data_IF_478259439920
#
_entry.id   IF_478259439920
#
_cell.length_a   1.000
_cell.length_b   1.000
_cell.length_c   1.000
_cell.angle_alpha   90.00
_cell.angle_beta   90.00
_cell.angle_gamma   90.00
#
_symmetry.space_group_name_H-M   'P 1'
#
loop_
_entity.id
_entity.type
_entity.pdbx_description
1 polymer ?
#
# COMPACT_ATOMS: atom_id res chain seq x y z
N UNK A 1 -8.11 1.22 -2.80
CA UNK A 1 -7.50 1.59 -1.58
C UNK A 1 -6.61 0.61 -0.99
N UNK A 2 -6.83 -0.46 -0.79
CA UNK A 2 -6.22 -1.79 -0.88
C UNK A 2 -5.60 -1.57 -2.77
N UNK A 3 -4.16 -2.07 -3.02
CA UNK A 3 -3.83 -2.22 -4.59
C UNK A 3 -3.07 -3.64 -4.41
N UNK A 4 -3.57 -3.92 -5.82
CA UNK A 4 -3.09 -5.93 -6.45
C UNK A 4 -2.88 -5.63 -7.58
N UNK A 5 -2.03 -6.24 -7.68
CA UNK A 5 -1.14 -6.75 -9.12
C UNK A 5 -0.74 -7.66 -9.56
N UNK A 6 -2.12 -8.99 -9.87
CA UNK A 6 -2.41 -10.05 -10.34
C UNK A 6 -1.37 -10.34 -11.59
N UNK A 7 -1.35 -9.51 -12.38
CA UNK A 7 0.17 -9.83 -13.41
C UNK A 7 1.07 -9.60 -13.25
N UNK A 8 1.76 -9.26 -12.08
CA UNK A 8 3.14 -8.50 -11.43
C UNK A 8 3.12 -9.90 -10.72
N UNK A 9 2.41 -10.40 -10.14
CA UNK A 9 2.55 -11.46 -8.85
C UNK A 9 2.65 -12.62 -9.82
N UNK A 10 1.95 -12.91 -10.87
CA UNK A 10 1.67 -14.38 -11.91
C UNK A 10 3.34 -14.40 -12.73
N UNK A 11 4.31 -13.33 -13.16
CA UNK A 11 5.33 -12.93 -13.31
C UNK A 11 6.58 -13.45 -12.61
N UNK A 12 6.15 -12.93 -11.42
CA UNK A 12 7.15 -13.39 -10.26
C UNK A 12 7.29 -14.47 -9.77
N UNK A 13 5.99 -15.02 -10.11
CA UNK A 13 5.94 -16.67 -9.39
C UNK A 13 6.15 -17.72 -10.50
N UNK A 14 6.22 -17.37 -11.85
CA UNK A 14 6.70 -18.15 -12.65
C UNK A 14 8.52 -17.73 -12.58
N UNK A 15 8.92 -16.53 -12.68
CA UNK A 15 10.06 -16.58 -12.75
C UNK A 15 11.04 -16.97 -11.56
N UNK A 16 10.56 -17.06 -10.22
CA UNK A 16 11.22 -17.49 -8.82
C UNK A 16 11.09 -18.94 -9.06
N UNK A 17 10.18 -19.87 -9.66
CA UNK A 17 10.33 -21.35 -9.94
C UNK A 17 10.79 -21.63 -10.95
N UNK A 18 11.24 -20.97 -12.00
CA UNK A 18 12.50 -21.64 -13.03
C UNK A 18 13.03 -21.36 -13.24
N UNK A 19 14.18 -19.92 -11.73
CA UNK A 19 15.15 -19.34 -11.81
C UNK A 19 15.74 -19.63 -10.16
N UNK A 20 16.19 -20.64 -9.63
CA UNK A 20 16.57 -20.64 -8.44
C UNK A 20 17.65 -19.83 -7.47
N UNK A 21 18.59 -20.20 -9.32
CA UNK A 21 19.91 -19.26 -8.49
C UNK A 21 20.18 -17.79 -8.61
N UNK A 22 18.89 -17.13 -8.68
CA UNK A 22 18.87 -15.73 -8.89
C UNK A 22 19.33 -14.53 -7.43
N UNK A 23 19.18 -15.68 -6.22
CA UNK A 23 19.52 -14.82 -5.46
C UNK A 23 18.11 -14.10 -4.79
N UNK A 24 16.93 -14.19 -5.33
CA UNK A 24 15.62 -14.32 -5.01
C UNK A 24 15.34 -14.85 -4.10
N UNK A 25 14.51 -14.16 -2.37
CA UNK A 25 13.86 -15.41 -1.71
C UNK A 25 12.75 -15.01 -1.31
N UNK A 26 11.70 -16.03 -0.83
CA UNK A 26 11.04 -15.44 -0.04
C UNK A 26 10.77 -15.20 1.65
N UNK A 27 10.21 -14.15 1.74
CA UNK A 27 10.65 -13.74 3.15
C UNK A 27 9.09 -13.03 3.50
N UNK A 28 9.07 -13.28 5.09
CA UNK A 28 7.63 -13.51 5.99
C UNK A 28 7.74 -12.36 6.99
N UNK A 29 7.25 -11.45 7.03
CA UNK A 29 7.15 -10.13 7.91
C UNK A 29 5.66 -10.09 8.65
N UNK A 30 5.79 -10.35 10.60
CA UNK A 30 4.91 -10.02 11.29
C UNK A 30 4.39 -8.99 10.69
N UNK A 31 2.87 -8.93 11.10
CA UNK A 31 1.90 -7.60 11.30
C UNK A 31 3.07 -7.17 12.21
N UNK A 32 2.89 -5.13 11.76
CA UNK A 32 3.53 -4.05 12.07
C UNK A 32 4.94 -4.02 12.42
N UNK A 33 5.73 -5.13 11.30
CA UNK A 33 7.28 -5.25 11.25
C UNK A 33 6.91 -3.80 9.88
N UNK A 34 8.29 -3.29 9.85
CA UNK A 34 8.67 -2.23 8.68
C UNK A 34 9.88 -2.72 8.09
N UNK A 35 9.78 -3.20 6.85
CA UNK A 35 10.89 -3.85 5.94
C UNK A 35 11.19 -2.47 4.86
N UNK A 36 10.81 -1.77 4.52
CA UNK A 36 11.31 -0.81 4.46
C UNK A 36 11.29 0.49 4.60
N UNK A 37 12.34 1.33 5.21
CA UNK A 37 12.76 2.39 6.09
C UNK A 37 12.58 3.73 5.51
N UNK A 38 12.22 4.84 5.46
CA UNK A 38 12.44 6.15 4.84
C UNK A 38 13.99 6.49 5.70
N UNK A 39 14.32 7.06 4.51
CA UNK A 39 15.83 7.66 4.28
C UNK A 39 16.82 6.80 4.97
N UNK A 40 16.77 5.43 4.28
CA UNK A 40 17.26 4.70 4.23
C UNK A 40 17.70 3.81 2.64
N UNK A 41 18.96 3.24 2.77
CA UNK A 41 19.24 2.84 0.86
C UNK A 41 18.95 1.39 1.31
N UNK A 42 17.80 1.26 -0.04
CA UNK A 42 17.24 0.09 -0.21
C UNK A 42 18.22 -1.04 -0.92
N UNK A 43 17.77 -2.27 -0.49
CA UNK A 43 18.95 -3.15 -0.19
C UNK A 43 18.14 -4.38 -1.46
N UNK A 44 16.90 -4.65 -0.76
CA UNK A 44 16.03 -5.47 -1.96
C UNK A 44 14.27 -4.87 -2.83
N UNK A 45 14.15 -5.28 -3.50
CA UNK A 45 12.94 -4.74 -3.88
C UNK A 45 11.82 -5.76 -4.01
N UNK A 46 10.93 -5.90 -3.28
CA UNK A 46 9.55 -6.56 -3.02
C UNK A 46 8.39 -6.25 -3.62
N UNK A 47 7.83 -7.81 -3.71
CA UNK A 47 6.91 -8.16 -4.82
C UNK A 47 6.01 -8.88 -3.33
N UNK A 48 4.81 -8.43 -3.27
CA UNK A 48 3.94 -8.64 -2.12
C UNK A 48 3.39 -10.30 -2.88
N UNK A 49 3.62 -11.22 -2.12
CA UNK A 49 2.73 -12.75 -2.82
C UNK A 49 1.33 -12.58 -1.57
N UNK A 50 1.27 -12.77 -0.53
CA UNK A 50 0.21 -12.51 0.35
C UNK A 50 0.58 -11.58 1.56
N UNK A 51 -0.72 -11.09 2.31
CA UNK A 51 -0.82 -9.75 2.87
C UNK A 51 -1.10 -8.53 2.55
N UNK A 52 -1.22 -7.76 3.64
CA UNK A 52 -1.30 -6.62 2.93
C UNK A 52 -0.36 -5.30 3.61
N UNK A 53 0.42 -4.76 3.34
CA UNK A 53 1.23 -3.45 3.60
C UNK A 53 0.66 -2.15 3.59
N UNK A 54 1.00 -1.33 4.15
CA UNK A 54 0.66 0.07 4.19
C UNK A 54 2.29 1.03 3.96
N UNK A 55 2.20 1.70 2.49
CA UNK A 55 3.74 2.70 2.45
C UNK A 55 2.88 3.97 2.70
N UNK A 56 3.74 5.12 3.87
CA UNK A 56 3.80 6.26 4.42
C UNK A 56 4.58 7.26 4.59
N UNK A 57 4.71 8.12 4.39
CA UNK A 57 5.69 9.19 4.77
C UNK A 57 5.47 9.65 6.32
N UNK A 58 6.63 9.65 6.93
CA UNK A 58 6.25 10.15 8.46
C UNK A 58 7.12 11.58 8.10
N UNK A 59 6.39 12.86 8.68
CA UNK A 59 6.67 13.60 8.96
C UNK A 59 7.81 14.47 10.62
N UNK A 60 8.04 15.66 9.97
CA UNK A 60 9.02 15.74 11.43
C UNK A 60 8.42 16.01 12.74
N UNK A 61 6.87 16.54 12.84
CA UNK A 61 6.06 16.89 13.28
C UNK A 61 5.70 15.46 14.08
N UNK A 62 5.92 14.08 13.94
CA UNK A 62 5.67 12.88 14.29
C UNK A 62 4.60 12.55 13.43
N UNK A 63 3.34 12.83 12.84
CA UNK A 63 2.32 12.34 11.94
C UNK A 63 2.80 11.83 10.75
N UNK A 64 2.04 10.37 9.94
CA UNK A 64 2.11 9.81 9.29
C UNK A 64 1.11 9.77 8.23
N UNK A 65 1.20 10.28 7.45
CA UNK A 65 1.10 10.12 5.73
C UNK A 65 0.18 9.20 5.19
N UNK A 66 -0.20 7.83 5.02
CA UNK A 66 -0.19 7.01 4.54
C UNK A 66 -0.80 7.50 3.13
N UNK A 67 0.42 6.78 2.34
CA UNK A 67 0.16 6.86 0.90
C UNK A 67 -0.87 6.04 0.11
N UNK A 68 0.08 4.72 0.09
CA UNK A 68 -1.29 3.32 -0.10
C UNK A 68 -1.27 2.35 0.71
N UNK A 69 -2.34 1.63 0.62
CA UNK A 69 -2.10 0.22 0.93
C UNK A 69 -2.25 -1.01 0.25
N UNK A 70 -1.07 -2.02 0.01
CA UNK A 70 -0.26 -2.39 -0.99
C UNK A 70 -0.63 -3.82 -0.86
N UNK A 71 -1.26 -4.65 -1.46
CA UNK A 71 -1.60 -5.75 -1.51
C UNK A 71 -0.73 -6.78 -2.44
N UNK A 72 -1.28 -8.39 -2.86
CA UNK A 72 -0.80 -8.95 -3.25
C UNK A 72 -0.52 -8.40 -4.94
N UNK A 73 0.56 -8.89 -5.44
CA UNK A 73 1.49 -8.37 -6.37
C UNK A 73 2.32 -7.27 -6.79
N UNK A 74 1.08 -6.59 -5.49
CA UNK A 74 2.48 -4.60 -5.76
C UNK A 74 3.68 -5.00 -5.22
N UNK A 75 4.18 -3.67 -5.89
CA UNK A 75 5.67 -3.59 -5.96
C UNK A 75 5.99 -2.40 -4.81
N UNK A 76 7.28 -2.60 -3.80
CA UNK A 76 8.23 -2.03 -3.33
C UNK A 76 9.64 -1.63 -3.63
N UNK A 77 9.48 -0.45 -3.03
CA UNK A 77 11.35 -0.02 -3.62
C UNK A 77 11.86 -0.33 -4.79
N UNK A 78 11.10 0.06 -5.78
CA UNK A 78 11.34 -0.37 -7.09
C UNK A 78 11.80 1.77 -7.51
N UNK A 79 11.49 2.57 -7.45
CA UNK A 79 11.58 3.67 -7.30
C UNK A 79 13.16 4.55 -6.79
N UNK A 80 13.34 4.06 -5.15
CA UNK A 80 14.46 4.11 -5.21
C UNK A 80 15.29 3.63 -5.60
N UNK A 81 15.20 2.14 -6.39
CA UNK A 81 16.63 1.36 -7.08
C UNK A 81 16.32 1.93 -8.80
N UNK A 82 15.58 1.97 -9.06
CA UNK A 82 15.50 2.92 -10.28
C UNK A 82 16.23 4.31 -10.57
N UNK A 83 15.93 5.31 -9.50
CA UNK A 83 16.17 6.73 -9.29
C UNK A 83 17.69 6.50 -8.31
N UNK A 84 18.38 5.79 -8.02
CA UNK A 84 19.24 5.49 -6.97
C UNK A 84 19.38 6.93 -5.92
N UNK A 85 18.55 6.36 -5.41
CA UNK A 85 17.99 7.42 -3.89
C UNK A 85 17.61 7.06 -2.68
N UNK A 86 17.67 7.33 -1.45
CA UNK A 86 17.20 6.93 -0.23
C UNK A 86 15.63 6.67 -0.17
N UNK A 87 15.05 5.94 0.44
CA UNK A 87 13.87 5.73 0.59
C UNK A 87 13.35 6.84 1.17
N UNK A 88 11.76 6.82 -0.11
CA UNK A 88 10.99 7.87 0.03
C UNK A 88 10.16 7.78 1.19
N UNK A 89 9.44 6.52 1.32
CA UNK A 89 8.36 6.26 2.30
C UNK A 89 8.62 4.88 2.97
N UNK A 90 8.25 4.62 4.43
CA UNK A 90 8.10 3.91 4.89
C UNK A 90 7.09 2.56 4.19
N UNK A 91 7.55 1.28 4.42
CA UNK A 91 6.59 -0.16 4.51
C UNK A 91 6.78 -0.77 5.43
N UNK A 92 5.39 -0.84 5.85
CA UNK A 92 5.18 -2.12 7.25
C UNK A 92 3.83 -2.78 7.09
N UNK A 93 4.25 -4.43 7.54
CA UNK A 93 3.01 -4.73 7.40
C UNK A 93 1.73 -4.70 8.32
N UNK A 94 0.57 -4.62 7.54
CA UNK A 94 -0.80 -4.56 8.41
C UNK A 94 -1.27 -5.81 8.58
N UNK A 95 -1.24 -6.73 7.86
CA UNK A 95 -1.14 -8.23 8.18
C UNK A 95 0.06 -8.53 8.12
N UNK A 96 0.15 -10.24 8.34
CA UNK A 96 1.30 -11.27 8.10
C UNK A 96 1.17 -10.97 6.79
N UNK A 97 2.82 -10.82 5.85
CA UNK A 97 3.20 -10.60 5.30
C UNK A 97 4.06 -11.44 4.30
N UNK A 98 3.67 -12.44 3.26
CA UNK A 98 5.07 -13.11 2.40
C UNK A 98 5.30 -11.86 1.26
N UNK A 99 6.78 -11.71 0.71
CA UNK A 99 6.96 -11.26 -0.66
C UNK A 99 8.64 -12.02 -0.84
N UNK A 100 8.21 -11.74 -1.89
CA UNK A 100 9.44 -12.23 -2.86
C UNK A 100 10.48 -10.82 -2.66
N UNK A 101 11.73 -10.98 -2.09
CA UNK A 101 12.72 -10.12 -1.75
C UNK A 101 13.59 -10.37 -2.80
N UNK A 102 13.84 -9.41 -4.13
CA UNK A 102 14.80 -8.90 -5.28
C UNK A 102 15.90 -8.32 -4.84
N UNK A 103 16.93 -8.92 -4.94
CA UNK A 103 18.26 -8.25 -4.42
C UNK A 103 18.57 -7.14 -5.49
N UNK A 104 18.75 -5.89 -5.20
CA UNK A 104 18.43 -4.76 -6.23
C UNK A 104 19.31 -4.87 -7.38
N UNK A 105 20.55 -5.76 -7.66
CA UNK A 105 21.46 -5.59 -8.32
C UNK A 105 20.30 -6.64 -9.65
N UNK A 106 19.48 -7.73 -9.24
CA UNK A 106 18.67 -8.55 -9.95
C UNK A 106 17.56 -7.85 -10.69
N UNK A 107 17.07 -7.11 -9.65
CA UNK A 107 16.26 -6.33 -10.00
C UNK A 107 16.56 -5.20 -10.97
N UNK A 108 17.31 -4.34 -10.89
CA UNK A 108 18.17 -3.53 -12.18
C UNK A 108 18.45 -4.44 -13.45
N UNK A 109 18.87 -5.68 -13.49
CA UNK A 109 19.10 -6.91 -14.70
C UNK A 109 17.83 -7.23 -15.46
N UNK A 110 16.74 -7.49 -14.52
CA UNK A 110 15.21 -7.84 -15.03
C UNK A 110 15.16 -6.42 -16.07
N UNK A 111 15.57 -5.16 -15.50
CA UNK A 111 14.69 -4.15 -15.98
C UNK A 111 15.39 -4.20 -17.44
N UNK A 112 16.56 -4.12 -17.20
CA UNK A 112 17.00 -4.04 -18.65
C UNK A 112 17.29 -5.52 -19.55
N UNK A 113 17.22 -6.68 -19.51
CA UNK A 113 17.25 -7.57 -19.74
C UNK A 113 16.17 -8.29 -19.62
N UNK A 114 14.64 -7.65 -19.18
CA UNK A 114 13.45 -8.78 -19.78
C UNK A 114 12.20 -7.88 -20.14
N UNK A 115 12.17 -8.18 -20.92
CA UNK A 115 10.83 -7.43 -21.79
C UNK A 115 9.32 -7.00 -20.70
N UNK A 116 9.17 -8.19 -20.53
CA UNK A 116 7.80 -8.81 -20.50
C UNK A 116 8.11 -8.06 -18.53
N UNK A 117 9.08 -8.02 -18.16
CA UNK A 117 9.07 -7.75 -16.66
C UNK A 117 8.89 -5.87 -16.61
N UNK A 118 9.74 -5.36 -17.60
CA UNK A 118 9.93 -4.07 -17.63
C UNK A 118 8.53 -3.39 -18.44
N UNK A 119 7.64 -3.97 -19.39
CA UNK A 119 6.21 -3.87 -19.76
C UNK A 119 5.47 -3.74 -18.25
N UNK A 120 5.61 -4.82 -17.53
CA UNK A 120 4.42 -4.39 -16.47
C UNK A 120 4.85 -3.50 -15.60
N UNK A 121 6.02 -3.56 -15.26
CA UNK A 121 6.78 -2.22 -14.29
C UNK A 121 6.31 -1.02 -14.81
N UNK A 122 6.38 -0.76 -15.98
CA UNK A 122 5.96 0.80 -16.88
C UNK A 122 4.55 1.01 -16.33
N UNK A 123 3.57 -0.48 -16.39
CA UNK A 123 1.81 0.04 -16.71
C UNK A 123 1.62 0.22 -15.41
N UNK A 124 1.87 -0.58 -14.50
CA UNK A 124 2.30 -0.54 -12.89
C UNK A 124 2.85 0.99 -12.72
N UNK A 125 3.59 1.43 -12.93
CA UNK A 125 4.04 2.88 -12.76
C UNK A 125 2.82 4.44 -13.11
N UNK A 126 2.48 3.82 -14.53
CA UNK A 126 1.71 4.28 -14.88
C UNK A 126 0.07 4.41 -14.42
N UNK A 127 -0.31 3.15 -13.93
CA UNK A 127 -1.54 2.77 -13.07
C UNK A 127 -1.54 3.44 -11.70
N UNK A 128 -0.24 3.83 -10.54
CA UNK A 128 -0.16 4.35 -10.16
C UNK A 128 -0.03 6.24 -9.93
N UNK A 129 0.83 6.43 -10.76
CA UNK A 129 0.15 7.84 -11.16
C UNK A 129 -0.62 8.75 -11.48
N UNK A 130 -1.62 7.74 -12.08
CA UNK A 130 -3.21 8.22 -12.28
C UNK A 130 -3.91 8.04 -11.00
N UNK A 131 -3.71 6.97 -10.51
CA UNK A 131 -4.22 6.76 -9.36
C UNK A 131 -4.00 7.70 -8.10
N UNK A 132 -2.85 7.82 -8.07
CA UNK A 132 -2.31 9.08 -6.82
C UNK A 132 -2.90 10.24 -7.33
N UNK A 133 -3.25 10.37 -8.62
CA UNK A 133 -3.54 12.18 -8.89
C UNK A 133 -5.03 12.17 -8.95
N UNK A 134 -6.11 11.01 -9.14
CA UNK A 134 -7.00 11.37 -8.92
C UNK A 134 -7.76 11.17 -7.63
N UNK A 135 -6.69 10.77 -6.99
CA UNK A 135 -7.04 10.57 -5.40
C UNK A 135 -7.01 12.29 -5.04
N UNK A 136 -5.57 12.66 -5.24
CA UNK A 136 -4.93 13.68 -4.67
C UNK A 136 -6.22 15.31 -5.17
N UNK A 137 -6.39 14.67 -6.00
CA UNK A 137 -8.13 15.75 -6.35
C UNK A 137 -9.07 15.54 -5.68
N UNK A 138 -9.70 14.33 -5.93
CA UNK A 138 -10.53 13.54 -4.84
C UNK A 138 -10.55 14.50 -3.16
N UNK A 139 -9.24 14.17 -2.83
CA UNK A 139 -8.96 14.57 -1.63
C UNK A 139 -9.16 16.37 -1.03
N UNK A 140 -8.67 16.64 -2.51
CA UNK A 140 -8.92 18.59 -2.23
C UNK A 140 -10.12 18.46 -2.53
N UNK A 141 -11.08 18.44 -2.99
CA UNK A 141 -12.42 18.62 -3.68
C UNK A 141 -13.71 18.05 -3.03
N UNK A 142 -13.57 17.04 -2.48
CA UNK A 142 -14.45 16.47 -1.57
C UNK A 142 -14.46 16.61 -0.08
N UNK A 143 -15.50 16.99 0.71
CA UNK A 143 -15.63 16.58 2.02
C UNK A 143 -15.08 15.83 2.83
N UNK A 144 -14.43 16.34 4.01
CA UNK A 144 -13.97 14.40 4.98
C UNK A 144 -15.16 13.62 5.21
N UNK A 145 -15.92 14.55 5.46
CA UNK A 145 -17.36 13.08 5.46
C UNK A 145 -17.53 12.45 4.15
N UNK A 146 -17.08 12.45 3.20
CA UNK A 146 -17.66 12.06 2.17
C UNK A 146 -16.47 11.03 1.78
N UNK A 147 -15.17 11.54 2.04
CA UNK A 147 -13.96 10.78 2.05
C UNK A 147 -13.82 9.42 3.13
N UNK A 148 -14.17 9.68 3.96
CA UNK A 148 -14.75 8.92 4.91
C UNK A 148 -15.08 7.40 4.60
N UNK A 149 -16.81 8.43 4.09
CA UNK A 149 -17.92 7.38 3.43
C UNK A 149 -17.07 6.20 2.52
N UNK A 150 -16.84 6.74 1.66
CA UNK A 150 -15.95 6.01 0.89
C UNK A 150 -14.93 5.26 1.35
N UNK A 151 -14.20 5.57 2.21
CA UNK A 151 -13.03 4.56 2.98
C UNK A 151 -13.73 3.47 4.04
N UNK A 152 -14.52 3.61 4.59
CA UNK A 152 -15.71 2.91 5.02
C UNK A 152 -15.86 1.69 4.50
N UNK A 153 -16.90 2.33 3.66
CA UNK A 153 -17.34 1.22 2.65
C UNK A 153 -16.69 0.37 1.75
N UNK A 154 -15.46 0.85 1.15
CA UNK A 154 -14.34 0.20 0.49
C UNK A 154 -13.44 -1.05 1.46
N UNK A 155 -14.07 -0.60 3.29
CA UNK A 155 -13.17 -1.41 3.83
C UNK A 155 -14.47 -2.76 4.18
N UNK A 156 -15.69 -2.56 4.43
CA UNK A 156 -16.72 -3.18 4.37
C UNK A 156 -16.75 -4.50 3.22
N UNK A 157 -16.48 -3.62 2.11
CA UNK A 157 -16.04 -4.69 0.59
C UNK A 157 -15.02 -5.49 0.47
N UNK A 158 -13.80 -5.28 1.35
CA UNK A 158 -12.82 -5.99 0.83
C UNK A 158 -12.06 -6.78 1.94
N UNK A 159 -12.90 -7.05 2.84
CA UNK A 159 -12.75 -7.71 3.65
C UNK A 159 -11.14 -7.83 4.88
N UNK A 160 -10.77 -6.90 4.96
CA UNK A 160 -9.67 -6.41 5.40
C UNK A 160 -10.28 -5.78 6.42
N UNK A 161 -9.53 -5.58 7.98
CA UNK A 161 -9.75 -4.10 8.93
C UNK A 161 -8.35 -3.11 8.74
N UNK A 162 -8.61 -2.20 8.78
CA UNK A 162 -7.63 -1.02 8.54
C UNK A 162 -8.16 0.00 9.85
N UNK A 163 -6.97 0.16 11.03
CA UNK A 163 -7.14 -0.04 12.47
C UNK A 163 -7.70 2.19 12.46
N UNK A 164 -8.28 2.54 13.16
CA UNK A 164 -8.64 3.96 13.12
C UNK A 164 -7.74 5.37 13.06
N UNK A 165 -6.28 4.85 13.46
CA UNK A 165 -4.88 5.12 13.38
C UNK A 165 -4.69 5.28 12.13
N UNK A 166 -4.57 4.04 11.06
CA UNK A 166 -4.47 4.41 9.75
C UNK A 166 -5.29 4.96 8.59
N UNK A 167 -6.60 4.58 8.88
CA UNK A 167 -7.93 5.76 8.22
C UNK A 167 -7.42 6.97 8.21
N UNK A 168 -7.27 7.34 9.50
CA UNK A 168 -7.28 8.81 9.92
C UNK A 168 -5.55 9.28 9.09
N UNK A 169 -4.56 8.72 9.41
CA UNK A 169 -3.51 8.90 8.44
C UNK A 169 -3.36 8.58 6.96
N UNK A 170 -4.20 8.18 6.46
CA UNK A 170 -4.92 7.94 5.34
C UNK A 170 -5.19 8.93 4.83
N UNK A 171 -6.59 9.64 5.61
CA UNK A 171 -7.41 10.75 5.01
C UNK A 171 -6.48 12.08 5.45
N UNK A 172 -5.26 11.75 5.89
CA UNK A 172 -4.65 13.33 6.35
C UNK A 172 -5.39 14.01 7.47
N UNK A 173 -5.88 13.12 8.25
CA UNK A 173 -6.39 14.05 9.53
C UNK A 173 -5.65 13.79 11.02
N UNK A 174 -6.13 14.20 12.07
CA UNK A 174 -5.91 13.14 13.47
C UNK A 174 -7.17 12.46 13.82
N UNK A 175 -6.82 11.65 14.47
CA UNK A 175 -7.49 10.21 15.22
C UNK A 175 -8.92 11.34 15.86
N UNK A 176 -8.51 12.33 16.73
CA UNK A 176 -9.82 13.00 16.82
C UNK A 176 -10.74 13.35 15.89
N UNK A 177 -9.97 14.12 14.60
CA UNK A 177 -11.12 14.51 13.63
C UNK A 177 -11.60 13.60 13.12
N UNK A 178 -10.85 12.39 12.62
CA UNK A 178 -11.83 10.92 12.51
C UNK A 178 -12.67 10.51 13.04
N UNK A 179 -12.46 10.33 14.56
CA UNK A 179 -13.75 10.23 15.45
C UNK A 179 -14.91 11.30 15.54
N UNK A 180 -14.76 12.51 15.16
CA UNK A 180 -15.49 13.42 15.37
C UNK A 180 -16.29 13.66 14.06
N UNK A 181 -15.82 12.88 12.90
CA UNK A 181 -16.50 12.71 11.89
C UNK A 181 -16.96 11.66 11.48
N UNK A 182 -16.54 10.31 12.27
CA UNK A 182 -17.56 9.24 12.05
C UNK A 182 -18.66 9.49 12.91
N UNK A 183 -18.86 10.23 14.06
CA UNK A 183 -20.16 10.91 14.80
C UNK A 183 -20.79 11.19 13.81
N UNK A 184 -20.09 11.93 13.31
CA UNK A 184 -21.52 12.94 12.45
C UNK A 184 -22.24 12.08 11.28
N UNK A 185 -21.14 10.89 10.58
CA UNK A 185 -22.01 10.21 9.69
C UNK A 185 -22.75 8.86 10.14
N UNK A 186 -22.54 8.74 11.86
CA UNK A 186 -23.25 7.77 12.13
C UNK A 186 -24.46 8.27 12.24
N UNK A 187 -24.86 9.41 12.92
CA UNK A 187 -25.76 10.75 12.84
C UNK A 187 -26.84 10.77 12.00
N UNK A 188 -26.18 10.26 10.50
CA UNK A 188 -27.28 10.90 9.27
C UNK A 188 -26.83 9.90 8.35
N UNK A 189 -26.82 8.69 8.94
CA UNK A 189 -26.89 7.53 8.00
C UNK A 189 -28.63 6.13 8.21
N UNK A 190 -29.13 6.12 6.98
CA UNK A 190 -30.14 5.44 7.31
C UNK A 190 -30.20 3.97 6.77
N UNK A 191 -28.95 3.32 6.47
CA UNK A 191 -28.94 2.32 5.67
C UNK A 191 -28.23 1.58 7.02
N UNK A 192 -29.51 0.58 7.30
CA UNK A 192 -29.41 -0.40 8.62
C UNK A 192 -27.98 -0.93 8.40
N UNK A 193 -27.35 -1.56 7.15
CA UNK A 193 -26.59 -2.74 7.18
C UNK A 193 -25.12 -1.76 7.12
N UNK A 194 -25.41 -0.49 7.06
CA UNK A 194 -23.86 0.01 6.79
C UNK A 194 -23.61 0.19 8.29
N UNK A 195 -24.84 0.81 9.13
CA UNK A 195 -24.81 1.65 10.54
C UNK A 195 -24.94 0.03 11.20
N UNK A 196 -24.58 -0.82 11.71
CA UNK A 196 -24.51 -2.15 11.88
C UNK A 196 -22.90 -2.74 12.03
N UNK A 197 -21.96 -2.05 10.68
CA UNK A 197 -20.78 -1.58 10.33
C UNK A 197 -20.13 -0.71 10.56
N UNK A 198 -20.52 0.16 11.35
CA UNK A 198 -19.90 1.49 11.36
C UNK A 198 -20.20 0.91 13.67
N UNK A 199 -20.75 0.48 13.74
CA UNK A 199 -21.19 0.22 15.39
C UNK A 199 -20.10 -0.87 15.79
N UNK A 200 -19.98 -1.92 14.93
CA UNK A 200 -18.42 -2.57 14.86
C UNK A 200 -17.20 -1.93 15.00
N UNK A 201 -17.09 -0.99 14.71
CA UNK A 201 -15.92 0.25 14.76
C UNK A 201 -15.64 0.85 15.78
N UNK A 202 -16.45 0.53 16.76
CA UNK A 202 -16.91 1.51 18.05
C UNK A 202 -15.56 1.21 19.08
#
# INVERSE_FOLDING_TARGET
MLRTNPTFLSFIERFYEHNQDTGITLKTFRKGFRFVEQGEIIKNIYIVKDGITKCFISEENGKDFIIEFLGKGEIVGELEAIKKINCLCNVAAISEVTAYAIPNHVFLSLTETNQEFTRILLQELSTRIIQTSSRASFQQLYTLEYGLLKLLRLQADEHFSISKEDMAAYLGISVRSFNRTLQQVKSKNEDEKFTKFLENLG
#
